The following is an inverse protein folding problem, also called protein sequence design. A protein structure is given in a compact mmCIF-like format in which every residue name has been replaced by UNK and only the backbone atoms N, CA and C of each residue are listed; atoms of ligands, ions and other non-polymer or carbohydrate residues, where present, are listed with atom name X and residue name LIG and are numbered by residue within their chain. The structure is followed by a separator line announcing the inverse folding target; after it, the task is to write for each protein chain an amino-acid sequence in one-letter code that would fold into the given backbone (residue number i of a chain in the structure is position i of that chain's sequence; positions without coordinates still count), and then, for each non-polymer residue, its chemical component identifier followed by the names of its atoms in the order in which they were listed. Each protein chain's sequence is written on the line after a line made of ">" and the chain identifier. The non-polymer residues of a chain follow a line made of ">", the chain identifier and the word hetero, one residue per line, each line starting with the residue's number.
data_IF_560012730875
#
_entry.id   IF_560012730875
#
_cell.length_a   1.000
_cell.length_b   1.000
_cell.length_c   1.000
_cell.angle_alpha   90.00
_cell.angle_beta   90.00
_cell.angle_gamma   90.00
#
_symmetry.space_group_name_H-M   'P 1'
#
loop_
_entity.id
_entity.type
_entity.pdbx_description
1 polymer ?
#
# COMPACT_ATOMS: atom_id res chain seq x y z
N UNK A 1 45.86 -43.15 -42.35
CA UNK A 1 45.14 -41.76 -41.10
C UNK A 1 44.14 -41.32 -41.60
N UNK A 2 42.94 -41.65 -41.46
CA UNK A 2 42.18 -40.57 -41.93
C UNK A 2 41.06 -40.10 -40.64
N UNK A 3 40.98 -38.35 -41.17
CA UNK A 3 40.75 -37.63 -40.19
C UNK A 3 39.18 -37.55 -39.66
N UNK A 4 38.69 -37.88 -38.24
CA UNK A 4 37.45 -37.80 -38.19
C UNK A 4 36.95 -37.09 -38.33
N UNK A 5 35.83 -37.05 -39.43
CA UNK A 5 34.92 -36.00 -39.39
C UNK A 5 34.03 -35.07 -38.23
N UNK A 6 33.83 -34.40 -38.41
CA UNK A 6 33.38 -33.41 -36.94
C UNK A 6 31.80 -33.34 -37.39
N UNK A 7 30.78 -33.62 -37.32
CA UNK A 7 29.34 -33.48 -37.11
C UNK A 7 29.00 -32.07 -36.80
N UNK A 8 28.97 -30.97 -38.00
CA UNK A 8 28.85 -29.91 -37.49
C UNK A 8 27.24 -29.56 -37.87
N UNK A 9 26.61 -29.05 -36.84
CA UNK A 9 24.96 -28.33 -36.59
C UNK A 9 24.57 -27.71 -37.60
N UNK A 10 23.59 -27.72 -38.54
CA UNK A 10 23.54 -26.57 -39.18
C UNK A 10 22.91 -25.66 -38.79
N UNK A 11 23.11 -25.04 -39.61
CA UNK A 11 22.60 -23.19 -39.03
C UNK A 11 20.96 -22.97 -39.22
N UNK A 12 20.30 -24.09 -39.72
CA UNK A 12 18.89 -23.95 -39.98
C UNK A 12 19.13 -24.59 -38.54
N UNK A 13 18.94 -26.05 -37.94
CA UNK A 13 18.77 -26.65 -36.79
C UNK A 13 19.33 -25.56 -35.72
N UNK A 14 20.10 -25.46 -35.48
CA UNK A 14 20.63 -23.86 -34.80
C UNK A 14 19.65 -22.70 -34.32
N UNK A 15 18.95 -22.25 -35.47
CA UNK A 15 17.78 -21.14 -35.82
C UNK A 15 16.57 -21.81 -35.35
N UNK A 16 16.30 -23.16 -35.52
CA UNK A 16 14.53 -23.81 -34.98
C UNK A 16 15.24 -24.05 -33.25
N UNK A 17 16.17 -24.15 -33.20
CA UNK A 17 16.66 -24.83 -31.61
C UNK A 17 16.03 -23.49 -30.17
N UNK A 18 16.93 -22.59 -31.45
CA UNK A 18 16.97 -20.87 -30.53
C UNK A 18 15.52 -20.69 -30.73
N UNK A 19 14.75 -20.37 -31.82
CA UNK A 19 13.34 -20.51 -31.82
C UNK A 19 12.58 -21.19 -30.88
N UNK A 20 12.67 -22.29 -30.66
CA UNK A 20 11.98 -22.75 -29.49
C UNK A 20 12.20 -22.58 -28.37
N UNK A 21 13.51 -22.76 -27.96
CA UNK A 21 13.90 -22.57 -26.81
C UNK A 21 13.46 -21.17 -26.21
N UNK A 22 13.37 -20.27 -27.15
CA UNK A 22 12.59 -18.89 -26.91
C UNK A 22 11.26 -18.57 -26.24
N UNK A 23 10.42 -19.26 -26.94
CA UNK A 23 9.23 -20.01 -26.89
C UNK A 23 8.99 -20.18 -25.46
N UNK A 24 9.84 -21.33 -25.34
CA UNK A 24 9.82 -21.49 -24.05
C UNK A 24 9.71 -21.15 -22.89
N UNK A 25 10.66 -20.11 -22.66
CA UNK A 25 10.90 -19.03 -21.88
C UNK A 25 9.78 -18.05 -21.58
N UNK A 26 9.44 -17.60 -23.28
CA UNK A 26 7.75 -17.02 -22.64
C UNK A 26 6.71 -17.43 -22.13
N UNK A 27 6.79 -18.38 -22.49
CA UNK A 27 5.64 -19.50 -22.29
C UNK A 27 6.08 -19.98 -20.94
N UNK A 28 7.32 -20.02 -20.37
CA UNK A 28 7.79 -20.27 -18.75
C UNK A 28 7.16 -19.35 -17.91
N UNK A 29 7.20 -17.91 -18.59
CA UNK A 29 7.21 -16.90 -17.84
C UNK A 29 5.65 -16.38 -17.36
N UNK A 30 4.69 -16.70 -18.79
CA UNK A 30 3.46 -16.62 -18.74
C UNK A 30 2.73 -17.42 -18.09
N UNK A 31 2.85 -18.73 -17.80
CA UNK A 31 2.48 -19.67 -17.07
C UNK A 31 3.07 -19.53 -15.89
N UNK A 32 4.13 -19.18 -15.48
CA UNK A 32 4.19 -18.81 -13.63
C UNK A 32 3.77 -17.79 -13.46
N UNK A 33 3.02 -16.46 -14.32
CA UNK A 33 2.45 -15.57 -13.61
C UNK A 33 1.33 -15.80 -13.32
N UNK A 34 0.63 -16.88 -14.78
CA UNK A 34 -0.78 -17.35 -14.40
C UNK A 34 -1.25 -18.47 -13.63
N UNK A 35 0.12 -19.14 -12.96
CA UNK A 35 0.38 -19.54 -12.19
C UNK A 35 -0.04 -18.75 -10.70
N UNK A 36 0.95 -18.24 -10.46
CA UNK A 36 0.83 -17.09 -9.23
C UNK A 36 -0.33 -16.63 -9.34
N UNK A 37 -1.12 -15.87 -10.54
CA UNK A 37 -2.25 -15.21 -10.13
C UNK A 37 -3.37 -16.63 -9.98
N UNK A 38 -3.22 -17.76 -9.96
CA UNK A 38 -4.48 -18.82 -9.79
C UNK A 38 -4.12 -19.07 -8.24
N UNK A 39 -3.17 -19.43 -8.05
CA UNK A 39 -2.27 -19.88 -6.17
C UNK A 39 -2.50 -18.56 -5.74
N UNK A 40 -2.53 -17.58 -6.23
CA UNK A 40 -2.61 -16.01 -4.97
C UNK A 40 -4.27 -16.28 -4.80
N UNK A 41 -4.81 -16.26 -5.39
CA UNK A 41 -6.62 -16.74 -5.93
C UNK A 41 -6.98 -17.67 -4.83
N UNK A 42 -6.29 -18.43 -4.92
CA UNK A 42 -6.95 -19.93 -4.46
C UNK A 42 -6.56 -19.50 -2.40
N UNK A 43 -5.39 -19.17 -2.40
CA UNK A 43 -4.70 -18.73 -1.07
C UNK A 43 -5.01 -17.60 -0.11
N UNK A 44 -5.18 -16.74 -1.12
CA UNK A 44 -5.14 -15.36 -0.62
C UNK A 44 -6.57 -15.22 0.46
N UNK A 45 -7.95 -15.89 0.34
CA UNK A 45 -8.68 -15.58 1.00
C UNK A 45 -8.44 -16.58 2.59
N UNK A 46 -7.28 -17.37 2.46
CA UNK A 46 -6.82 -18.39 3.78
C UNK A 46 -6.00 -17.45 4.15
N UNK A 47 -5.31 -16.80 3.76
CA UNK A 47 -4.48 -15.71 3.74
C UNK A 47 -4.70 -14.71 4.49
N UNK A 48 -5.94 -13.76 3.94
CA UNK A 48 -6.74 -12.73 4.68
C UNK A 48 -7.66 -12.99 6.05
N UNK A 49 -7.54 -14.36 5.99
CA UNK A 49 -8.62 -14.58 7.37
C UNK A 49 -7.20 -15.15 8.27
N UNK A 50 -6.08 -15.72 8.40
CA UNK A 50 -5.38 -15.97 9.03
C UNK A 50 -4.74 -14.35 9.58
N UNK A 51 -4.19 -13.52 8.49
CA UNK A 51 -4.00 -12.29 8.48
C UNK A 51 -5.08 -11.60 9.85
N UNK A 52 -6.08 -11.51 9.69
CA UNK A 52 -7.51 -11.19 10.44
C UNK A 52 -7.17 -11.50 11.41
N UNK A 53 -6.96 -12.67 11.95
CA UNK A 53 -7.21 -13.71 13.31
C UNK A 53 -5.64 -13.45 14.02
N UNK A 54 -4.18 -12.89 13.36
CA UNK A 54 -3.47 -13.14 14.34
C UNK A 54 -3.08 -11.49 14.08
N UNK A 55 -3.42 -10.64 13.14
CA UNK A 55 -3.23 -9.28 13.54
C UNK A 55 -4.23 -8.07 13.69
N UNK A 56 -5.50 -9.19 14.40
CA UNK A 56 -6.45 -8.47 14.68
C UNK A 56 -6.16 -7.41 16.01
N UNK A 57 -6.46 -6.24 15.82
CA UNK A 57 -5.81 -5.06 16.83
C UNK A 57 -6.02 -5.58 18.33
N UNK A 58 -5.20 -6.08 19.00
CA UNK A 58 -5.78 -6.20 20.35
C UNK A 58 -5.87 -5.15 21.26
N UNK A 59 -5.37 -3.75 21.02
CA UNK A 59 -5.07 -2.46 21.58
C UNK A 59 -4.38 -1.71 20.70
N UNK A 60 -5.33 -0.38 21.05
CA UNK A 60 -4.60 0.91 20.43
C UNK A 60 -2.95 1.05 20.57
N UNK A 61 -2.17 1.74 19.80
CA UNK A 61 -0.56 1.76 20.28
C UNK A 61 -0.44 2.49 21.56
N UNK A 62 0.58 2.00 22.01
CA UNK A 62 0.63 2.46 23.50
C UNK A 62 1.23 4.46 23.29
N UNK A 63 0.44 5.20 24.17
CA UNK A 63 0.83 6.68 24.16
C UNK A 63 2.17 6.56 24.66
N UNK A 64 2.98 7.60 23.97
CA UNK A 64 4.23 7.70 25.24
C UNK A 64 4.24 9.25 26.07
N UNK A 65 5.14 9.29 26.93
CA UNK A 65 4.97 10.57 27.55
C UNK A 65 5.50 11.67 26.42
N UNK A 66 5.16 12.86 27.14
CA UNK A 66 5.66 14.38 26.00
C UNK A 66 7.19 14.50 25.77
N UNK A 67 7.99 13.68 27.31
CA UNK A 67 9.17 14.25 27.86
C UNK A 67 9.99 13.11 26.25
N UNK A 68 8.85 12.20 25.50
CA UNK A 68 9.91 11.23 24.84
C UNK A 68 9.93 11.70 23.73
N UNK A 69 9.42 12.77 23.44
CA UNK A 69 9.42 13.35 21.82
C UNK A 69 10.68 13.76 21.67
N UNK A 70 10.82 13.59 20.44
CA UNK A 70 12.51 13.27 19.44
C UNK A 70 12.21 13.96 18.29
N UNK A 71 12.39 15.65 18.09
CA UNK A 71 11.99 16.52 17.64
C UNK A 71 12.45 16.42 15.59
N UNK A 72 14.12 16.07 16.50
CA UNK A 72 15.24 15.95 15.06
C UNK A 72 15.47 14.59 14.72
N UNK A 73 14.50 13.69 15.45
CA UNK A 73 13.74 12.11 14.75
C UNK A 73 13.48 11.91 13.69
N UNK A 74 12.26 13.24 13.47
CA UNK A 74 11.48 12.95 11.99
C UNK A 74 11.18 13.76 11.19
N UNK A 75 12.25 12.91 10.25
CA UNK A 75 12.49 13.24 8.39
C UNK A 75 11.46 13.54 7.83
N UNK A 76 11.30 14.44 6.83
CA UNK A 76 10.92 14.73 5.93
C UNK A 76 10.86 13.28 4.78
N UNK A 77 9.27 12.51 4.61
CA UNK A 77 9.71 11.93 3.56
C UNK A 77 8.29 11.80 2.45
N UNK A 78 8.88 12.16 1.44
CA UNK A 78 7.94 12.33 0.25
C UNK A 78 7.90 11.65 -1.40
N UNK A 79 6.93 11.26 -1.56
CA UNK A 79 7.21 10.58 -2.74
C UNK A 79 6.77 11.94 -4.05
N UNK A 80 7.92 11.65 -5.01
CA UNK A 80 7.87 12.89 -6.08
C UNK A 80 7.49 14.42 -5.59
N UNK A 81 6.50 15.04 -5.04
CA UNK A 81 6.47 16.40 -4.82
C UNK A 81 5.70 16.33 -3.52
N UNK A 82 6.09 17.30 -2.86
CA UNK A 82 5.02 18.16 -1.40
C UNK A 82 4.03 18.91 -2.66
N UNK A 83 2.63 18.14 -2.33
CA UNK A 83 1.62 19.63 -2.86
C UNK A 83 1.59 20.80 -2.34
N UNK A 84 1.38 21.83 -3.29
CA UNK A 84 1.15 23.11 -2.60
C UNK A 84 -0.52 23.04 -2.32
N UNK A 85 -0.97 23.30 -1.47
CA UNK A 85 -2.47 23.87 -1.42
C UNK A 85 -2.70 25.09 -1.18
N UNK A 86 -3.77 25.48 -1.42
CA UNK A 86 -4.40 26.80 -0.93
C UNK A 86 -5.34 26.47 0.41
N UNK A 87 -5.14 27.08 1.19
CA UNK A 87 -6.31 26.67 2.45
C UNK A 87 -7.98 27.20 2.10
N UNK A 88 -7.77 27.96 1.05
CA UNK A 88 -9.04 28.53 0.87
C UNK A 88 -9.79 27.84 -0.04
N UNK A 89 -9.09 27.26 -1.02
CA UNK A 89 -10.00 25.70 -1.99
C UNK A 89 -9.62 24.61 -1.40
N UNK A 90 -8.78 24.06 -0.67
CA UNK A 90 -8.70 23.01 -0.40
C UNK A 90 -10.39 21.93 0.34
N UNK A 91 -10.40 21.31 -0.07
CA UNK A 91 -11.39 20.18 0.26
C UNK A 91 -10.98 18.66 0.98
N UNK A 92 -11.36 17.97 1.62
CA UNK A 92 -11.27 16.80 2.32
C UNK A 92 -12.78 16.00 1.35
N UNK A 93 -12.97 15.48 0.61
CA UNK A 93 -13.97 15.03 -0.09
C UNK A 93 -13.61 13.83 0.70
N UNK A 94 -14.73 12.98 0.80
CA UNK A 94 -14.89 11.35 1.25
C UNK A 94 -16.43 10.81 0.25
N UNK A 95 -16.15 9.96 -0.23
CA UNK A 95 -17.21 9.33 -1.35
C UNK A 95 -17.17 7.69 -1.10
N UNK A 96 -17.53 7.00 -2.44
CA UNK A 96 -17.74 5.83 -2.34
C UNK A 96 -19.01 5.11 -1.93
N UNK A 97 -18.30 3.74 -1.40
CA UNK A 97 -19.79 3.36 -0.46
C UNK A 97 -20.62 3.66 0.85
N UNK A 98 -21.08 5.03 1.05
CA UNK A 98 -20.77 5.70 1.72
C UNK A 98 -22.71 6.87 1.80
N UNK A 99 -23.38 6.60 2.47
CA UNK A 99 -24.82 6.96 2.53
C UNK A 99 -24.65 8.20 2.38
N UNK A 100 -23.74 9.24 3.20
CA UNK A 100 -23.56 10.75 2.92
C UNK A 100 -22.99 11.40 3.30
N UNK A 101 -22.32 11.42 1.61
CA UNK A 101 -20.58 11.64 0.76
C UNK A 101 -20.44 13.41 1.39
N UNK A 102 -19.10 13.78 1.64
CA UNK A 102 -18.68 14.68 2.38
C UNK A 102 -17.55 15.50 1.65
N UNK A 103 -17.77 16.67 1.52
CA UNK A 103 -16.54 17.79 0.97
C UNK A 103 -16.98 18.82 2.33
N UNK A 104 -15.64 18.36 2.99
CA UNK A 104 -15.48 19.50 3.53
C UNK A 104 -14.27 20.59 3.75
N UNK A 105 -14.38 21.89 4.03
CA UNK A 105 -13.73 22.75 3.83
C UNK A 105 -12.69 22.89 5.42
N UNK A 106 -11.40 23.63 5.71
CA UNK A 106 -10.73 23.39 6.63
C UNK A 106 -11.68 23.85 7.90
N UNK A 107 -12.80 24.83 7.50
CA UNK A 107 -13.22 25.74 8.48
C UNK A 107 -13.77 24.10 9.48
N UNK A 108 -14.96 23.69 8.71
CA UNK A 108 -15.57 22.31 9.23
C UNK A 108 -14.85 21.60 9.84
N UNK A 109 -13.40 21.07 9.25
CA UNK A 109 -12.61 20.29 9.78
C UNK A 109 -12.53 20.80 10.76
N UNK A 110 -11.95 21.84 11.58
CA UNK A 110 -11.18 22.32 12.46
C UNK A 110 -12.55 22.81 13.58
N UNK A 111 -13.88 22.41 13.13
CA UNK A 111 -14.69 22.44 14.18
C UNK A 111 -15.49 21.41 14.79
N UNK A 112 -14.69 19.81 14.26
CA UNK A 112 -14.64 18.77 14.94
C UNK A 112 -13.42 18.49 16.06
N UNK A 113 -13.88 17.78 16.79
CA UNK A 113 -13.50 17.33 18.17
C UNK A 113 -11.82 17.17 18.14
N UNK A 114 -10.81 18.17 18.39
CA UNK A 114 -9.37 17.79 18.43
C UNK A 114 -9.10 16.85 19.15
N UNK A 115 -8.25 16.20 18.86
CA UNK A 115 -7.48 14.89 19.79
C UNK A 115 -5.77 14.84 19.16
N UNK A 116 -5.43 14.58 20.45
CA UNK A 116 -3.61 14.58 20.31
C UNK A 116 -3.14 12.83 20.81
N UNK A 117 -2.12 12.25 20.44
CA UNK A 117 -1.56 11.56 20.96
C UNK A 117 0.03 11.47 19.99
N UNK A 118 0.41 10.78 21.36
CA UNK A 118 2.15 10.49 21.47
C UNK A 118 2.65 9.24 21.27
N UNK A 119 3.20 9.30 20.08
CA UNK A 119 3.23 7.62 19.62
C UNK A 119 4.74 7.92 18.77
N UNK A 120 5.31 6.76 18.57
CA UNK A 120 6.22 6.13 17.43
C UNK A 120 5.40 5.77 16.43
N UNK A 121 6.22 6.78 15.29
CA UNK A 121 6.14 6.41 14.20
C UNK A 121 7.34 6.07 13.33
N UNK A 122 7.04 4.67 12.49
CA UNK A 122 7.98 3.68 12.13
C UNK A 122 8.28 3.77 10.77
N UNK A 123 8.84 4.06 9.84
CA UNK A 123 8.74 4.34 8.72
C UNK A 123 9.46 2.87 8.11
N UNK A 124 9.32 2.50 6.84
CA UNK A 124 9.59 1.19 6.47
C UNK A 124 11.03 1.14 5.86
N UNK A 125 11.18 2.64 5.59
CA UNK A 125 12.94 3.09 5.22
C UNK A 125 13.72 2.74 6.11
N UNK A 126 13.19 2.52 7.23
CA UNK A 126 14.22 2.39 8.60
C UNK A 126 14.61 3.38 9.60
N UNK A 127 13.90 4.76 9.87
CA UNK A 127 13.92 5.02 10.63
C UNK A 127 12.78 5.76 11.58
N UNK A 128 12.76 6.06 12.68
CA UNK A 128 11.23 6.05 13.24
C UNK A 128 11.89 7.21 14.65
N UNK A 129 10.58 8.21 14.59
CA UNK A 129 10.72 9.68 15.41
C UNK A 129 9.68 9.10 16.49
N UNK A 130 9.68 9.94 17.62
CA UNK A 130 8.61 9.71 18.94
C UNK A 130 7.77 11.58 19.05
N UNK A 131 6.48 11.17 17.92
CA UNK A 131 6.07 12.51 17.91
C UNK A 131 4.59 12.77 18.37
N UNK A 132 4.21 13.98 18.78
CA UNK A 132 2.40 13.92 19.02
C UNK A 132 1.97 14.58 17.96
N UNK A 133 0.98 13.96 17.71
CA UNK A 133 -0.43 14.42 16.34
C UNK A 133 -1.28 14.65 16.71
N UNK A 134 -1.47 15.84 16.30
CA UNK A 134 -2.89 16.62 16.75
C UNK A 134 -3.66 16.67 15.30
N UNK A 135 -5.28 16.40 15.39
CA UNK A 135 -6.15 16.49 14.80
C UNK A 135 -7.32 15.79 14.58
N UNK A 136 -7.89 15.60 14.14
CA UNK A 136 -9.49 14.90 14.18
C UNK A 136 -9.55 13.26 13.74
N UNK A 137 -10.39 12.61 14.58
CA UNK A 137 -10.14 11.32 14.55
C UNK A 137 -11.20 10.81 13.45
N UNK A 138 -10.52 9.82 12.92
CA UNK A 138 -11.18 9.20 11.61
C UNK A 138 -12.79 8.96 12.06
N UNK A 139 -12.58 7.84 12.91
CA UNK A 139 -13.78 7.62 13.25
C UNK A 139 -15.10 8.40 13.69
N UNK A 140 -14.67 10.19 13.64
CA UNK A 140 -15.24 10.96 13.84
C UNK A 140 -16.00 11.48 12.44
N UNK A 141 -14.81 11.90 11.79
CA UNK A 141 -15.20 11.70 10.10
C UNK A 141 -15.86 10.63 9.65
N UNK A 142 -16.18 9.33 9.76
CA UNK A 142 -16.57 8.11 9.36
C UNK A 142 -18.10 8.32 9.83
N UNK A 143 -18.56 8.77 11.33
CA UNK A 143 -19.51 8.73 11.67
C UNK A 143 -20.43 10.14 10.99
N UNK A 144 -20.05 10.52 10.17
CA UNK A 144 -20.40 11.81 9.66
C UNK A 144 -20.71 11.11 8.52
N UNK A 145 -19.78 10.32 7.41
CA UNK A 145 -19.99 9.75 6.04
C UNK A 145 -20.72 8.63 6.49
N UNK A 146 -21.44 7.63 7.39
CA UNK A 146 -22.24 6.85 7.44
C UNK A 146 -21.78 6.38 6.13
N UNK A 147 -20.78 5.16 6.82
CA UNK A 147 -20.42 3.87 5.13
C UNK A 147 -21.69 2.71 5.57
N UNK A 148 -21.84 2.25 4.38
CA UNK A 148 -23.33 1.24 3.94
C UNK A 148 -22.79 -0.16 4.65
N UNK A 149 -23.60 -1.18 5.09
CA UNK A 149 -23.48 -1.87 5.78
C UNK A 149 -22.20 -2.91 4.66
N UNK A 150 -21.32 -3.79 5.50
CA UNK A 150 -20.28 -4.67 4.74
C UNK A 150 -18.81 -3.89 3.85
N UNK A 151 -19.52 -2.62 4.35
CA UNK A 151 -17.69 -1.54 4.01
C UNK A 151 -16.77 -2.22 4.74
N UNK A 152 -15.50 -2.60 4.52
CA UNK A 152 -14.48 -3.14 5.18
C UNK A 152 -13.42 -2.12 5.42
N UNK A 153 -12.50 -1.19 4.30
CA UNK A 153 -11.39 -0.42 4.15
C UNK A 153 -11.91 1.03 3.76
N UNK A 154 -11.56 1.85 4.43
CA UNK A 154 -10.70 2.97 3.89
C UNK A 154 -9.64 3.02 2.74
N UNK A 155 -9.93 4.18 2.03
CA UNK A 155 -8.93 4.47 1.21
C UNK A 155 -8.34 5.79 1.23
N UNK A 156 -7.27 6.27 1.39
CA UNK A 156 -6.42 7.59 0.98
C UNK A 156 -6.04 8.12 0.12
N UNK A 157 -6.53 9.34 -0.70
CA UNK A 157 -5.62 9.69 -2.20
C UNK A 157 -5.29 11.04 -0.94
N UNK A 158 -3.93 11.21 -1.66
CA UNK A 158 -3.24 12.70 -1.45
C UNK A 158 -3.50 13.29 -2.84
N UNK A 159 -3.39 15.05 -2.49
CA UNK A 159 -3.88 15.68 -3.84
C UNK A 159 -2.48 15.85 -4.48
#
# INVERSE_FOLDING_TARGET
>A
MEPTETDSVSRRSFLKLLGLSGASVVMGTSVLTLAEGATGRLFMPLNDRLDELLLKPQAPVPELPLSAIEPEALLVNSFRATPRLDPATFRLTVDGEVNNPLSLDLAAINTLPLTSMVIRHVCVEGWAAIVQWGGVRLQDIVQLAQPKSGVRYAYFQSA
#
